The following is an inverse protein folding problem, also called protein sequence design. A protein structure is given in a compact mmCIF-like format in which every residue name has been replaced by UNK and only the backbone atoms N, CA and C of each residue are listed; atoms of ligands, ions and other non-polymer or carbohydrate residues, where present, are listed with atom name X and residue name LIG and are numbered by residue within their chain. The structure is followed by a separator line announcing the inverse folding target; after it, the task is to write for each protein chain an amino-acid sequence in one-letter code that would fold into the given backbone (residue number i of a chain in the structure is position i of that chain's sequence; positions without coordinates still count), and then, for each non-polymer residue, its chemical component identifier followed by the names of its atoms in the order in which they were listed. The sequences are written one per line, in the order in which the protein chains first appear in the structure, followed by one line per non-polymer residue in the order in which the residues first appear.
data_IF_859121594047
#
_entry.id   IF_859121594047
#
_cell.length_a   1.000
_cell.length_b   1.000
_cell.length_c   1.000
_cell.angle_alpha   90.00
_cell.angle_beta   90.00
_cell.angle_gamma   90.00
#
_symmetry.space_group_name_H-M   'P 1'
#
loop_
_entity.id
_entity.type
_entity.pdbx_description
1 polymer ?
#
# COMPACT_ATOMS: atom_id res chain seq x y z
N UNK A 1 -8.54 2.51 56.88
CA UNK A 1 -7.77 2.92 55.45
C UNK A 1 -8.92 1.85 54.22
N UNK A 2 -9.65 2.57 53.18
CA UNK A 2 -10.51 1.57 52.61
C UNK A 2 -9.31 1.39 51.24
N UNK A 3 -8.76 0.31 51.13
CA UNK A 3 -8.03 -0.56 49.81
C UNK A 3 -8.85 0.22 48.88
N UNK A 4 -8.08 0.38 47.57
CA UNK A 4 -9.36 0.61 46.14
C UNK A 4 -8.85 -0.85 45.85
N UNK A 5 -10.07 -1.47 46.33
CA UNK A 5 -10.15 -3.01 45.60
C UNK A 5 -10.71 -2.80 44.48
N UNK A 6 -10.85 -1.83 43.52
CA UNK A 6 -10.78 -1.46 42.30
C UNK A 6 -9.39 -2.15 41.38
N UNK A 7 -8.39 -1.15 41.74
CA UNK A 7 -7.66 -1.16 41.19
C UNK A 7 -6.36 -2.51 41.55
N UNK A 8 -6.63 -3.34 42.24
CA UNK A 8 -5.68 -4.48 42.30
C UNK A 8 -6.77 -5.69 41.77
N UNK A 9 -7.92 -4.94 41.91
CA UNK A 9 -9.19 -6.24 40.61
C UNK A 9 -8.54 -6.01 39.36
N UNK A 10 -8.79 -4.76 38.69
CA UNK A 10 -8.20 -4.78 37.19
C UNK A 10 -7.06 -5.44 37.20
N UNK A 11 -5.76 -4.95 38.03
CA UNK A 11 -4.57 -5.50 37.80
C UNK A 11 -4.32 -6.83 37.64
N UNK A 12 -5.19 -7.93 38.98
CA UNK A 12 -5.59 -8.91 38.54
C UNK A 12 -5.97 -10.08 37.30
N UNK A 13 -6.91 -9.15 36.87
CA UNK A 13 -7.76 -9.30 35.25
C UNK A 13 -6.92 -9.10 34.69
N UNK A 14 -6.35 -8.20 34.27
CA UNK A 14 -4.93 -7.52 33.15
C UNK A 14 -3.81 -8.90 33.18
N UNK A 15 -3.55 -8.92 34.13
CA UNK A 15 -2.67 -10.41 34.37
C UNK A 15 -2.90 -11.96 34.22
N UNK A 16 -3.90 -12.23 34.43
CA UNK A 16 -4.79 -13.30 33.92
C UNK A 16 -5.74 -13.34 32.93
N UNK A 17 -5.67 -12.13 31.89
CA UNK A 17 -5.73 -12.00 30.48
C UNK A 17 -4.47 -12.17 29.30
N UNK A 18 -3.50 -11.67 30.16
CA UNK A 18 -2.06 -12.14 29.41
C UNK A 18 -1.95 -13.38 28.81
N UNK A 19 -1.59 -14.39 29.71
CA UNK A 19 -2.10 -15.59 29.08
C UNK A 19 -2.30 -16.06 28.21
N UNK A 20 -3.63 -15.76 28.23
CA UNK A 20 -4.63 -16.15 26.78
C UNK A 20 -4.09 -15.34 25.59
N UNK A 21 -4.11 -13.90 25.71
CA UNK A 21 -3.57 -13.13 24.93
C UNK A 21 -2.42 -13.51 24.04
N UNK A 22 -1.55 -14.24 24.85
CA UNK A 22 -0.03 -14.66 24.58
C UNK A 22 -0.89 -16.06 23.58
N UNK A 23 -1.34 -16.72 23.99
CA UNK A 23 -2.10 -18.06 23.37
C UNK A 23 -2.27 -17.65 22.14
N UNK A 24 -3.26 -17.13 21.89
CA UNK A 24 -3.80 -16.10 20.98
C UNK A 24 -3.01 -15.77 20.08
N UNK A 25 -2.00 -14.65 20.39
CA UNK A 25 -1.01 -14.49 19.79
C UNK A 25 -0.03 -15.24 18.88
N UNK A 26 -0.01 -16.37 19.77
CA UNK A 26 0.63 -17.97 19.21
C UNK A 26 0.10 -18.57 18.12
N UNK A 27 -0.91 -18.35 18.65
CA UNK A 27 -1.88 -19.43 17.33
C UNK A 27 -2.20 -18.59 16.07
N UNK A 28 -2.21 -17.19 16.35
CA UNK A 28 -2.04 -16.10 15.39
C UNK A 28 -0.48 -15.96 14.46
N UNK A 29 0.45 -15.95 15.09
CA UNK A 29 1.61 -16.15 14.55
C UNK A 29 1.57 -17.39 13.60
N UNK A 30 1.72 -18.23 14.29
CA UNK A 30 1.52 -19.66 13.19
C UNK A 30 0.94 -19.74 12.34
N UNK A 31 -0.40 -19.04 12.09
CA UNK A 31 -1.19 -18.51 11.00
C UNK A 31 -1.11 -17.61 9.88
N UNK A 32 0.15 -16.55 10.40
CA UNK A 32 1.13 -15.42 9.51
C UNK A 32 2.31 -16.50 9.07
N UNK A 33 2.89 -16.71 9.98
CA UNK A 33 4.35 -17.82 9.12
C UNK A 33 3.01 -18.44 7.77
N UNK A 34 2.15 -18.98 7.79
CA UNK A 34 1.36 -19.61 7.10
C UNK A 34 1.31 -18.85 5.69
N UNK A 35 0.06 -18.10 6.24
CA UNK A 35 -0.61 -17.09 4.89
C UNK A 35 0.53 -15.92 4.42
N UNK A 36 1.21 -15.01 5.32
CA UNK A 36 2.02 -14.11 5.57
C UNK A 36 3.16 -14.37 4.14
N UNK A 37 3.79 -15.34 4.12
CA UNK A 37 4.92 -15.24 2.85
C UNK A 37 3.66 -15.29 1.16
N UNK A 38 2.66 -15.56 1.48
CA UNK A 38 1.94 -15.55 0.15
C UNK A 38 1.67 -14.39 -0.21
N UNK A 39 0.67 -13.69 1.13
CA UNK A 39 0.18 -12.14 0.69
C UNK A 39 1.49 -10.94 1.11
N UNK A 40 2.51 -11.27 1.15
CA UNK A 40 3.60 -10.43 0.99
C UNK A 40 4.16 -10.38 -0.52
N UNK A 41 3.88 -11.80 -0.79
CA UNK A 41 4.38 -11.98 -1.80
C UNK A 41 3.76 -11.49 -3.31
N UNK A 42 2.80 -11.33 -3.01
CA UNK A 42 1.36 -10.75 -3.78
C UNK A 42 1.46 -8.99 -4.13
N UNK A 43 1.91 -8.64 -2.86
CA UNK A 43 2.32 -7.23 -2.57
C UNK A 43 3.08 -6.66 -3.04
N UNK A 44 4.65 -7.35 -2.57
CA UNK A 44 5.83 -6.67 -2.87
C UNK A 44 5.80 -6.94 -4.70
N UNK A 45 5.28 -8.10 -5.21
CA UNK A 45 5.48 -8.19 -6.88
C UNK A 45 4.38 -7.63 -7.52
N UNK A 46 3.53 -7.33 -6.83
CA UNK A 46 2.08 -6.67 -7.51
C UNK A 46 3.12 -4.85 -7.49
N UNK A 47 3.37 -4.39 -6.52
CA UNK A 47 3.76 -3.34 -6.16
C UNK A 47 4.89 -2.80 -7.22
N UNK A 48 5.95 -3.82 -7.08
CA UNK A 48 7.23 -3.53 -7.67
C UNK A 48 6.82 -3.35 -8.92
N UNK A 49 5.39 -4.70 -9.83
CA UNK A 49 5.50 -4.21 -11.02
C UNK A 49 5.26 -3.09 -11.36
N UNK A 50 4.21 -2.17 -10.60
CA UNK A 50 3.45 -0.97 -10.64
C UNK A 50 4.64 0.04 -10.81
N UNK A 51 5.53 0.29 -9.64
CA UNK A 51 6.15 0.62 -9.33
C UNK A 51 7.84 0.90 -10.69
N UNK A 52 7.48 0.27 -11.31
CA UNK A 52 8.78 -0.56 -12.45
C UNK A 52 8.42 0.16 -13.84
N UNK A 53 6.92 -0.09 -13.97
CA UNK A 53 6.43 0.00 -15.13
C UNK A 53 5.98 1.84 -15.06
N UNK A 54 5.90 2.58 -14.30
CA UNK A 54 5.21 3.77 -13.70
C UNK A 54 6.40 4.32 -13.54
N UNK A 55 7.82 4.45 -13.27
CA UNK A 55 8.67 4.78 -13.44
C UNK A 55 9.21 4.98 -14.80
N UNK A 56 9.14 4.33 -15.57
CA UNK A 56 9.29 4.87 -17.21
C UNK A 56 8.62 5.83 -17.71
N UNK A 57 7.50 5.26 -17.29
CA UNK A 57 6.01 6.35 -17.76
C UNK A 57 6.60 7.63 -17.07
N UNK A 58 7.04 7.56 -16.11
CA UNK A 58 7.45 9.03 -14.68
C UNK A 58 8.59 9.65 -15.70
N UNK A 59 9.29 9.11 -15.77
CA UNK A 59 11.02 9.52 -16.59
C UNK A 59 10.42 10.47 -17.99
N UNK A 60 9.65 9.51 -19.06
CA UNK A 60 9.50 10.28 -20.08
C UNK A 60 8.59 11.86 -19.92
N UNK A 61 7.65 11.58 -18.93
CA UNK A 61 6.54 12.48 -19.44
C UNK A 61 6.89 13.33 -18.69
N UNK A 62 8.13 13.31 -17.60
CA UNK A 62 7.70 14.64 -16.49
C UNK A 62 9.12 15.37 -17.59
N UNK A 63 10.03 14.52 -17.54
CA UNK A 63 10.93 15.35 -18.65
C UNK A 63 10.27 16.07 -19.95
N UNK A 64 9.28 15.73 -20.21
CA UNK A 64 8.60 16.29 -21.53
C UNK A 64 7.83 17.29 -21.08
N UNK A 65 6.81 17.13 -20.17
CA UNK A 65 6.42 18.29 -19.25
C UNK A 65 7.60 19.92 -18.87
N UNK A 66 8.26 19.35 -18.32
CA UNK A 66 9.61 20.38 -17.89
C UNK A 66 10.24 20.86 -19.27
N UNK A 67 10.42 20.14 -19.91
CA UNK A 67 11.06 20.79 -21.50
C UNK A 67 9.52 21.76 -22.28
N UNK A 68 8.51 21.20 -22.21
CA UNK A 68 7.56 22.27 -23.37
C UNK A 68 6.80 23.20 -22.12
N UNK A 69 7.25 23.12 -20.52
CA UNK A 69 6.47 24.51 -20.37
C UNK A 69 7.09 25.65 -20.14
N UNK A 70 6.44 26.62 -20.69
CA UNK A 70 6.64 27.99 -20.61
C UNK A 70 6.91 28.84 -18.71
N UNK A 71 5.86 28.04 -17.82
CA UNK A 71 6.36 29.18 -16.42
C UNK A 71 7.60 28.92 -15.87
N UNK A 72 8.47 28.24 -16.39
CA UNK A 72 9.90 28.22 -15.89
C UNK A 72 10.51 29.41 -16.78
N UNK A 73 11.51 30.11 -16.19
CA UNK A 73 12.28 30.76 -16.53
C UNK A 73 13.36 29.89 -17.32
N UNK A 74 14.56 30.29 -18.11
CA UNK A 74 15.53 29.72 -18.95
C UNK A 74 16.47 28.78 -17.83
N UNK A 75 16.74 29.64 -17.13
CA UNK A 75 17.55 29.29 -15.78
C UNK A 75 16.85 28.26 -14.98
N UNK A 76 15.93 28.29 -14.20
CA UNK A 76 15.26 27.95 -13.60
C UNK A 76 14.56 26.25 -14.23
N UNK A 77 14.65 26.18 -15.25
CA UNK A 77 14.17 25.34 -16.37
C UNK A 77 15.76 24.07 -16.53
N UNK A 78 16.48 24.35 -16.42
CA UNK A 78 17.96 24.08 -16.30
C UNK A 78 18.47 23.05 -14.67
N UNK A 79 17.70 24.19 -14.13
CA UNK A 79 18.25 23.89 -12.60
C UNK A 79 17.30 22.82 -12.09
N UNK A 80 16.04 22.71 -12.61
CA UNK A 80 14.76 21.88 -12.42
C UNK A 80 15.60 20.70 -13.33
N UNK A 81 15.71 20.39 -14.52
CA UNK A 81 16.00 19.51 -15.25
C UNK A 81 17.64 18.53 -14.66
N UNK A 82 18.19 19.82 -14.48
CA UNK A 82 19.59 18.77 -13.34
C UNK A 82 19.34 18.19 -11.91
N UNK A 83 18.06 18.75 -11.05
CA UNK A 83 17.85 18.48 -9.79
C UNK A 83 16.82 16.81 -10.25
N UNK A 84 16.04 17.01 -11.07
CA UNK A 84 14.96 16.34 -10.96
C UNK A 84 15.53 14.69 -11.37
N UNK A 85 16.19 14.35 -11.72
CA UNK A 85 16.70 13.02 -11.39
C UNK A 85 16.58 13.03 -10.30
N UNK A 86 16.59 13.28 -9.42
CA UNK A 86 17.34 12.83 -8.09
C UNK A 86 16.10 12.51 -7.46
N UNK A 87 14.59 12.92 -7.04
CA UNK A 87 13.81 12.63 -6.73
C UNK A 87 12.94 11.38 -7.75
N UNK A 88 13.27 11.92 -8.79
CA UNK A 88 12.69 10.60 -9.95
C UNK A 88 13.25 9.05 -9.74
N UNK A 89 14.96 9.20 -9.47
CA UNK A 89 15.43 7.93 -8.90
C UNK A 89 15.20 7.46 -7.12
N UNK A 90 15.12 8.55 -6.23
CA UNK A 90 14.70 7.96 -4.81
C UNK A 90 13.76 7.47 -4.82
N UNK A 91 12.08 8.11 -5.55
CA UNK A 91 10.84 6.96 -5.42
C UNK A 91 10.78 6.14 -5.54
N UNK A 92 11.42 5.13 -6.54
CA UNK A 92 11.41 3.94 -6.73
C UNK A 92 11.77 2.71 -5.50
N UNK A 93 13.25 3.72 -5.30
CA UNK A 93 13.58 2.94 -4.00
C UNK A 93 12.98 2.79 -2.41
N UNK A 94 12.65 4.58 -2.41
CA UNK A 94 11.58 4.47 -1.15
C UNK A 94 9.19 3.66 -1.03
N UNK A 95 9.39 3.42 -2.88
CA UNK A 95 8.16 3.08 -2.88
C UNK A 95 8.78 1.18 -2.64
N UNK A 96 9.51 0.40 -3.18
CA UNK A 96 10.01 -0.97 -2.72
C UNK A 96 10.61 -1.48 -1.96
N UNK A 97 11.35 -0.02 -0.71
CA UNK A 97 11.68 -0.39 0.45
C UNK A 97 10.20 -0.31 1.27
N UNK A 98 8.96 0.56 1.01
CA UNK A 98 7.86 1.03 1.79
C UNK A 98 6.82 -0.38 1.48
N UNK A 99 7.21 -0.96 0.05
CA UNK A 99 6.27 -1.84 -0.45
C UNK A 99 6.52 -3.04 0.81
N UNK A 100 7.72 -3.35 0.78
CA UNK A 100 8.33 -4.62 1.72
C UNK A 100 8.11 -4.33 3.22
N UNK A 101 8.20 -3.04 3.51
CA UNK A 101 8.03 -3.01 4.90
C UNK A 101 6.62 -2.88 5.24
N UNK A 102 5.38 -2.94 4.08
CA UNK A 102 3.81 -2.74 4.24
C UNK A 102 3.46 -3.73 3.92
N UNK A 103 4.41 -5.00 3.11
CA UNK A 103 4.27 -6.13 3.26
C UNK A 103 4.23 -7.42 3.72
N UNK A 104 4.62 -6.80 4.83
CA UNK A 104 5.71 -7.17 5.92
C UNK A 104 4.53 -7.02 7.29
N UNK A 105 3.98 -5.74 7.68
CA UNK A 105 3.29 -5.73 8.50
C UNK A 105 1.86 -6.16 7.61
N UNK A 106 1.33 -5.97 6.72
CA UNK A 106 0.66 -6.19 6.09
C UNK A 106 0.81 -8.42 6.55
N UNK A 107 1.15 -8.96 5.74
CA UNK A 107 1.17 -9.83 6.28
C UNK A 107 1.61 -10.66 7.50
N UNK A 108 2.15 -9.82 8.61
CA UNK A 108 1.85 -10.42 9.70
C UNK A 108 0.84 -10.06 10.32
N UNK A 109 0.18 -9.08 10.22
CA UNK A 109 -0.87 -7.88 11.34
C UNK A 109 -2.25 -9.14 10.63
N UNK A 110 -2.47 -8.68 9.47
CA UNK A 110 -4.06 -9.37 9.44
C UNK A 110 -4.46 -10.58 9.64
N UNK A 111 -3.00 -11.17 9.68
CA UNK A 111 -3.96 -13.03 10.07
C UNK A 111 -4.25 -13.05 11.50
N UNK A 112 -3.12 -11.78 12.19
CA UNK A 112 -3.19 -12.35 13.87
C UNK A 112 -4.18 -11.12 14.37
N UNK A 113 -4.69 -9.82 13.43
CA UNK A 113 -6.34 -9.25 13.84
C UNK A 113 -7.53 -10.30 13.47
N UNK A 114 -7.33 -11.09 12.51
CA UNK A 114 -8.35 -12.29 12.29
C UNK A 114 -8.21 -12.77 13.10
N UNK A 115 -7.30 -13.96 14.19
CA UNK A 115 -7.19 -14.04 14.69
C UNK A 115 -7.93 -13.95 16.18
N UNK A 116 -7.61 -12.29 16.46
CA UNK A 116 -7.98 -11.88 17.83
C UNK A 116 -9.49 -11.45 17.68
N UNK A 117 -9.99 -10.94 16.78
CA UNK A 117 -11.53 -11.08 16.15
C UNK A 117 -12.45 -12.56 16.00
N UNK A 118 -12.16 -13.62 15.47
CA UNK A 118 -12.58 -15.03 16.33
C UNK A 118 -12.67 -15.18 17.71
N UNK A 119 -11.59 -15.25 17.95
CA UNK A 119 -11.48 -15.26 19.54
C UNK A 119 -12.47 -14.47 20.66
N UNK A 120 -12.47 -13.60 19.76
CA UNK A 120 -14.12 -12.77 21.07
C UNK A 120 -14.90 -13.32 20.68
N UNK A 121 -15.33 -14.09 19.71
CA UNK A 121 -16.54 -15.50 19.21
C UNK A 121 -16.57 -16.33 19.67
N UNK A 122 -17.79 -17.14 19.86
CA UNK A 122 -17.43 -18.25 21.08
C UNK A 122 -17.39 -19.61 19.46
N UNK A 123 -16.41 -19.78 19.55
CA UNK A 123 -15.88 -20.99 18.44
C UNK A 123 -15.25 -22.36 18.95
N UNK A 124 -16.41 -23.11 18.48
CA UNK A 124 -15.45 -24.65 18.45
C UNK A 124 -15.74 -25.45 17.08
N UNK A 125 -16.92 -25.08 16.53
CA UNK A 125 -17.38 -25.98 15.33
C UNK A 125 -17.25 -25.01 13.86
N UNK A 126 -16.47 -24.17 14.10
CA UNK A 126 -16.46 -23.52 12.93
C UNK A 126 -14.50 -23.14 12.07
N UNK A 127 -14.05 -23.86 12.80
CA UNK A 127 -12.82 -23.49 12.78
C UNK A 127 -12.40 -24.01 11.29
N UNK A 128 -12.90 -24.66 10.78
CA UNK A 128 -12.14 -25.35 8.71
C UNK A 128 -12.97 -24.00 7.96
N UNK A 129 -13.61 -24.00 8.26
CA UNK A 129 -14.68 -22.77 7.09
C UNK A 129 -14.04 -21.42 7.39
N UNK A 130 -13.89 -21.03 8.76
CA UNK A 130 -13.25 -19.67 9.27
C UNK A 130 -11.61 -19.96 8.80
N UNK A 131 -11.20 -20.82 8.69
CA UNK A 131 -9.67 -21.05 8.32
C UNK A 131 -9.53 -20.39 6.51
N UNK A 132 -10.06 -21.65 6.02
CA UNK A 132 -10.50 -21.52 4.32
C UNK A 132 -10.80 -20.05 4.25
N UNK A 133 -11.78 -19.34 4.42
CA UNK A 133 -12.61 -18.39 4.06
C UNK A 133 -11.53 -17.00 4.46
N UNK A 134 -10.81 -17.21 5.59
CA UNK A 134 -9.98 -16.75 6.15
C UNK A 134 -8.86 -16.07 5.76
N UNK A 135 -8.08 -17.13 5.25
CA UNK A 135 -7.26 -17.36 3.98
C UNK A 135 -7.19 -16.34 2.74
N UNK A 136 -8.77 -16.53 1.84
CA UNK A 136 -8.97 -16.23 1.09
C UNK A 136 -8.90 -14.72 0.72
N UNK A 137 -9.90 -14.36 1.80
CA UNK A 137 -9.68 -12.97 2.38
C UNK A 137 -8.78 -11.68 2.38
N UNK A 138 -7.30 -12.75 2.72
CA UNK A 138 -6.17 -12.17 2.83
C UNK A 138 -6.02 -11.39 1.71
N UNK A 139 -5.97 -12.88 0.49
CA UNK A 139 -5.27 -12.97 -0.74
C UNK A 139 -6.12 -11.71 -1.48
N UNK A 140 -7.15 -11.79 -0.87
CA UNK A 140 -8.16 -10.87 -2.07
C UNK A 140 -7.86 -9.30 -1.29
N UNK A 141 -7.73 -9.55 0.23
CA UNK A 141 -7.06 -8.05 0.20
C UNK A 141 -5.82 -7.47 -0.12
N UNK A 142 -5.07 -8.52 0.01
CA UNK A 142 -3.86 -8.44 -0.41
C UNK A 142 -3.72 -7.81 -2.02
N UNK A 143 -4.72 -8.25 -2.29
CA UNK A 143 -4.75 -7.29 -4.39
C UNK A 143 -5.13 -6.70 -4.35
N UNK A 144 -6.29 -5.80 -3.44
CA UNK A 144 -7.02 -4.79 -2.93
C UNK A 144 -6.21 -3.56 -2.55
N UNK A 145 -5.40 -3.96 -1.93
CA UNK A 145 -4.00 -3.19 -1.81
C UNK A 145 -2.94 -2.59 -3.29
N UNK A 146 -2.53 -3.76 -3.48
CA UNK A 146 -2.09 -3.75 -4.60
C UNK A 146 -2.90 -2.49 -5.91
N UNK A 147 -4.07 -2.77 -6.32
CA UNK A 147 -5.01 -2.16 -6.96
C UNK A 147 -4.89 -0.53 -6.29
N UNK A 148 -5.20 -0.56 -5.27
CA UNK A 148 -5.78 1.16 -4.53
C UNK A 148 -4.27 1.65 -4.69
N UNK A 149 -3.08 0.90 -4.28
CA UNK A 149 -1.52 1.40 -4.73
C UNK A 149 -1.29 2.03 -6.11
N UNK A 150 -1.98 1.33 -6.98
CA UNK A 150 -2.02 1.13 -8.50
C UNK A 150 -2.87 2.56 -9.04
N UNK A 151 -3.77 2.90 -8.28
CA UNK A 151 -4.68 3.60 -8.54
C UNK A 151 -4.11 4.96 -8.33
N UNK A 152 -3.54 4.84 -7.13
CA UNK A 152 -3.04 5.99 -6.14
C UNK A 152 -1.79 6.54 -6.86
N UNK A 153 -1.17 5.62 -7.63
CA UNK A 153 -0.08 6.17 -8.39
C UNK A 153 -0.37 6.69 -9.37
N UNK A 154 -1.16 6.07 -10.19
CA UNK A 154 -1.47 6.88 -11.51
C UNK A 154 -2.58 7.69 -11.58
N UNK A 155 -3.27 7.64 -10.75
CA UNK A 155 -4.34 8.93 -10.90
C UNK A 155 -4.00 10.42 -10.00
N UNK A 156 -2.78 9.98 -9.26
CA UNK A 156 -1.99 11.15 -8.55
C UNK A 156 -1.22 11.72 -8.94
N UNK A 157 -0.33 10.93 -10.27
CA UNK A 157 0.84 11.35 -11.04
C UNK A 157 0.33 11.98 -12.00
N UNK A 158 -0.72 11.19 -12.83
CA UNK A 158 -1.18 12.01 -14.44
C UNK A 158 -1.84 13.46 -14.03
N UNK A 159 -2.63 13.68 -12.58
CA UNK A 159 -3.40 14.86 -12.52
C UNK A 159 -2.17 15.97 -12.56
N UNK A 160 -1.49 15.70 -11.68
CA UNK A 160 -0.43 17.06 -11.20
C UNK A 160 0.26 17.07 -12.45
N UNK A 161 0.92 16.24 -13.33
CA UNK A 161 1.64 16.76 -14.95
C UNK A 161 0.70 16.98 -16.15
N UNK A 162 -0.44 17.17 -15.92
CA UNK A 162 -1.30 17.52 -16.48
C UNK A 162 -2.14 18.75 -16.21
N UNK A 163 -1.78 19.34 -14.99
CA UNK A 163 -2.23 20.58 -14.78
C UNK A 163 -0.26 21.90 -15.48
N UNK A 164 0.75 20.94 -14.65
CA UNK A 164 2.14 21.53 -15.18
C UNK A 164 1.72 21.81 -16.95
N UNK A 165 1.47 20.81 -17.59
CA UNK A 165 1.03 20.63 -19.03
C UNK A 165 0.77 21.60 -19.41
N UNK A 166 -0.79 21.57 -19.46
CA UNK A 166 -1.99 22.35 -19.79
C UNK A 166 -1.90 24.06 -20.06
N UNK A 167 -0.91 24.12 -18.98
CA UNK A 167 -0.61 25.90 -19.13
C UNK A 167 0.81 26.05 -19.90
N UNK A 168 1.01 25.10 -21.55
CA UNK A 168 1.90 25.42 -22.19
C UNK A 168 1.41 25.44 -23.36
N UNK A 169 1.70 26.05 -24.63
CA UNK A 169 0.86 26.53 -25.51
C UNK A 169 0.31 25.44 -26.28
N UNK A 170 -1.00 25.57 -26.32
CA UNK A 170 -2.17 24.95 -26.85
C UNK A 170 -1.69 23.06 -27.32
N UNK A 171 -2.49 22.46 -26.68
CA UNK A 171 -3.33 21.07 -26.54
C UNK A 171 -4.38 21.14 -27.64
N UNK A 172 -3.94 21.98 -29.20
CA UNK A 172 -4.75 21.42 -30.32
C UNK A 172 -3.94 20.08 -30.79
N UNK A 173 -5.44 19.43 -30.51
CA UNK A 173 -5.79 17.98 -31.70
C UNK A 173 -4.22 17.09 -30.48
N UNK A 174 -4.12 16.10 -29.77
CA UNK A 174 -3.90 15.33 -29.37
C UNK A 174 -4.96 14.42 -29.20
N UNK A 175 -6.24 14.07 -29.84
CA UNK A 175 -7.18 13.11 -29.96
C UNK A 175 -6.55 11.79 -29.98
N UNK A 176 -6.02 10.83 -29.54
CA UNK A 176 -5.61 9.72 -30.03
C UNK A 176 -4.38 8.79 -29.02
N UNK A 177 -4.09 9.39 -27.82
CA UNK A 177 -3.72 8.60 -26.98
C UNK A 177 -4.41 8.60 -25.88
N UNK A 178 -5.00 8.49 -25.47
CA UNK A 178 -6.06 8.25 -24.15
C UNK A 178 -5.41 7.01 -23.23
N UNK A 179 -3.74 7.62 -22.40
CA UNK A 179 -3.14 7.01 -21.33
C UNK A 179 -4.20 7.08 -20.14
N UNK A 180 -4.91 8.22 -20.07
CA UNK A 180 -6.11 8.01 -19.26
C UNK A 180 -7.07 6.76 -19.42
N UNK A 181 -7.13 6.14 -20.51
CA UNK A 181 -8.27 5.22 -20.73
C UNK A 181 -7.61 3.98 -20.76
N UNK A 182 -5.70 3.62 -20.92
CA UNK A 182 -5.57 2.62 -20.57
C UNK A 182 -5.56 2.86 -18.86
N UNK A 183 -5.52 3.58 -17.74
CA UNK A 183 -5.63 3.88 -16.47
C UNK A 183 -7.33 3.16 -16.56
N UNK A 184 -8.13 3.52 -17.35
CA UNK A 184 -9.31 2.78 -16.85
C UNK A 184 -9.98 1.21 -17.41
N UNK A 185 -9.03 1.28 -18.11
CA UNK A 185 -8.71 -0.41 -18.58
C UNK A 185 -7.70 -1.53 -17.84
N UNK A 186 -7.32 -0.57 -17.14
CA UNK A 186 -6.61 -1.78 -16.10
C UNK A 186 -7.07 -2.02 -14.59
N UNK A 187 -7.82 -1.21 -14.85
CA UNK A 187 -8.63 -1.19 -13.68
C UNK A 187 -10.35 -2.34 -13.76
N UNK A 188 -10.46 -2.98 -14.87
CA UNK A 188 -11.46 -4.41 -15.20
C UNK A 188 -10.56 -5.66 -15.34
#
# INVERSE_FOLDING_TARGET
MKAPVGFLGTLWSFFSFLPIFFLLLILGLVKAAIIGPVALGIIVIGNSAVIIGLWIAHFLYTYYCVARTKRLGFVLKIVVLVLLPVPLVLWPVIGIGGSLLGGFGYGFFAPLLATFEVAGENVNDKFYHCFADGCLSIIKGSCTVVCDFTDFCFHSYFSYMDELCENGPSRRKADGCGVSKIAEVACW
#
